data_IF_166499648659
#
_entry.id   IF_166499648659
#
_cell.length_a   1.000
_cell.length_b   1.000
_cell.length_c   1.000
_cell.angle_alpha   90.00
_cell.angle_beta   90.00
_cell.angle_gamma   90.00
#
_symmetry.space_group_name_H-M   'P 1'
#
loop_
_entity.id
_entity.type
_entity.pdbx_description
1 polymer ?
#
# COMPACT_ATOMS: atom_id res chain seq x y z
N UNK A 1 -5.04 0.59 -17.12
CA UNK A 1 -3.88 1.62 -17.21
C UNK A 1 -3.43 1.90 -15.63
N UNK A 2 -2.12 1.97 -15.39
CA UNK A 2 -1.91 3.13 -14.21
C UNK A 2 -2.05 4.08 -13.47
N UNK A 3 -3.00 4.29 -12.57
CA UNK A 3 -3.81 6.04 -12.09
C UNK A 3 -2.23 6.87 -12.02
N UNK A 4 -1.39 6.30 -11.55
CA UNK A 4 0.11 6.86 -11.31
C UNK A 4 0.97 6.46 -11.84
N UNK A 5 2.18 7.30 -12.55
CA UNK A 5 2.97 6.67 -13.27
C UNK A 5 4.38 7.40 -12.18
N UNK A 6 5.62 7.08 -12.45
CA UNK A 6 6.90 7.83 -11.76
C UNK A 6 6.79 7.89 -10.01
N UNK A 7 8.22 7.55 -10.37
CA UNK A 7 8.50 7.80 -8.22
C UNK A 7 7.85 9.14 -7.32
N UNK A 8 8.17 10.57 -8.51
CA UNK A 8 7.56 12.04 -7.85
C UNK A 8 6.38 11.33 -8.15
N UNK A 9 5.67 11.31 -8.70
CA UNK A 9 3.71 11.64 -8.20
C UNK A 9 3.57 10.55 -7.86
N UNK A 10 4.29 9.12 -7.17
CA UNK A 10 3.93 8.08 -6.58
C UNK A 10 4.28 8.82 -4.67
N UNK A 11 5.24 9.54 -4.42
CA UNK A 11 5.44 10.09 -2.96
C UNK A 11 5.14 10.96 -2.93
N UNK A 12 4.11 11.99 -3.90
CA UNK A 12 3.47 13.31 -4.05
C UNK A 12 2.03 12.57 -3.14
N UNK A 13 2.08 11.55 -3.62
CA UNK A 13 0.04 10.61 -3.06
C UNK A 13 0.65 10.35 -1.53
N UNK A 14 1.55 10.03 -1.02
CA UNK A 14 1.98 9.94 0.44
C UNK A 14 2.32 11.22 1.41
N UNK A 15 2.47 12.14 0.77
CA UNK A 15 3.44 13.62 1.93
C UNK A 15 1.81 13.68 2.94
N UNK A 16 0.59 14.06 2.48
CA UNK A 16 -0.39 14.15 3.21
C UNK A 16 -0.50 13.12 4.76
N UNK A 17 -0.48 11.25 3.81
CA UNK A 17 -0.77 10.87 4.66
C UNK A 17 0.34 10.56 5.68
N UNK A 18 1.78 10.51 5.33
CA UNK A 18 2.82 10.45 6.41
C UNK A 18 3.11 11.70 7.38
N UNK A 19 2.15 13.19 7.09
CA UNK A 19 1.92 14.03 7.96
C UNK A 19 1.57 13.76 8.80
N UNK A 20 0.62 12.85 8.98
CA UNK A 20 -0.12 12.55 10.29
C UNK A 20 0.31 11.46 10.80
N UNK A 21 0.38 12.13 12.52
CA UNK A 21 1.18 11.45 13.35
C UNK A 21 0.62 9.84 13.42
N UNK A 22 -1.23 10.06 14.01
CA UNK A 22 -1.91 8.87 13.84
C UNK A 22 -1.84 7.54 12.62
N UNK A 23 -1.24 8.02 12.05
CA UNK A 23 -0.98 7.11 10.58
C UNK A 23 -0.05 5.92 11.35
N UNK A 24 -0.64 4.70 11.12
CA UNK A 24 0.30 3.00 11.31
C UNK A 24 0.15 2.36 10.64
N UNK A 25 0.53 1.44 9.75
CA UNK A 25 -0.11 0.10 9.55
C UNK A 25 0.77 -1.46 10.35
N UNK A 26 0.13 -2.27 10.25
CA UNK A 26 0.06 -3.40 10.37
C UNK A 26 -0.32 -4.16 9.23
N UNK A 27 0.93 -5.52 9.04
CA UNK A 27 0.72 -6.79 7.87
C UNK A 27 0.35 -7.78 8.44
N UNK A 28 -0.90 -8.24 9.00
CA UNK A 28 -1.35 -9.42 9.48
C UNK A 28 -0.49 -10.99 9.00
N UNK A 29 -0.81 -10.27 7.22
CA UNK A 29 -0.47 -11.30 6.41
C UNK A 29 0.65 -11.20 4.89
N UNK A 30 1.36 -11.55 4.67
CA UNK A 30 2.23 -11.91 3.59
C UNK A 30 2.46 -12.94 3.07
N UNK A 31 2.49 -12.80 1.67
CA UNK A 31 2.49 -13.83 0.70
C UNK A 31 3.74 -13.48 -0.18
N UNK A 32 4.10 -14.21 -0.72
CA UNK A 32 5.49 -14.05 -1.70
C UNK A 32 5.44 -15.12 -2.95
N UNK A 33 5.46 -14.71 -4.11
CA UNK A 33 5.32 -15.70 -5.32
C UNK A 33 6.09 -15.42 -6.61
N UNK A 34 7.76 -15.79 -6.30
CA UNK A 34 8.41 -15.23 -7.34
C UNK A 34 9.04 -13.68 -7.20
N UNK A 35 8.40 -12.92 -8.37
CA UNK A 35 8.82 -11.50 -8.30
C UNK A 35 7.68 -10.74 -7.93
N UNK A 36 6.59 -11.21 -7.32
CA UNK A 36 5.48 -10.58 -6.49
C UNK A 36 5.25 -10.67 -5.01
N UNK A 37 5.31 -10.27 -4.59
CA UNK A 37 4.31 -9.93 -2.71
C UNK A 37 2.87 -9.32 -2.54
N UNK A 38 2.37 -9.65 -2.34
CA UNK A 38 1.20 -9.59 -1.52
C UNK A 38 1.07 -9.49 -0.21
N UNK A 39 0.64 -8.25 0.59
CA UNK A 39 0.39 -7.74 1.92
C UNK A 39 -0.95 -7.71 1.68
N UNK A 40 -1.66 -8.39 3.20
CA UNK A 40 -2.80 -7.81 3.94
C UNK A 40 -2.43 -6.74 4.77
N UNK A 41 -3.11 -5.34 4.50
CA UNK A 41 -2.65 -4.65 5.29
C UNK A 41 -4.05 -3.76 6.08
N UNK A 42 -3.56 -3.35 7.07
CA UNK A 42 -4.32 -2.90 8.10
C UNK A 42 -3.94 -1.12 8.34
N UNK A 43 -4.28 -0.31 7.47
CA UNK A 43 -4.37 0.99 7.72
C UNK A 43 -5.11 1.90 8.60
N UNK A 44 -3.95 2.63 9.60
CA UNK A 44 -5.06 2.82 10.69
C UNK A 44 -4.50 4.66 10.41
N UNK A 45 -5.85 5.46 10.28
CA UNK A 45 -5.44 7.07 9.83
C UNK A 45 -5.83 8.11 11.27
N UNK A 46 -6.18 7.58 12.11
CA UNK A 46 -6.70 7.95 13.50
C UNK A 46 -7.00 7.08 14.35
N UNK A 47 -6.45 7.52 15.80
CA UNK A 47 -6.88 6.83 17.37
C UNK A 47 -8.74 6.54 17.31
N UNK A 48 -9.18 4.87 17.40
CA UNK A 48 -10.37 4.81 17.84
C UNK A 48 -10.62 4.63 16.59
N UNK A 49 -10.26 4.71 15.31
CA UNK A 49 -11.06 4.73 14.26
C UNK A 49 -10.77 3.29 13.42
N UNK A 50 -11.95 2.25 13.04
CA UNK A 50 -11.90 1.14 12.29
C UNK A 50 -10.43 1.45 11.35
N UNK A 51 -9.75 0.56 10.73
CA UNK A 51 -8.75 0.59 9.77
C UNK A 51 -8.96 0.29 8.21
N UNK A 52 -8.31 1.06 7.53
CA UNK A 52 -8.97 0.81 6.16
C UNK A 52 -8.02 -0.79 5.64
N UNK A 53 -8.88 -1.85 5.18
CA UNK A 53 -8.28 -2.80 5.08
C UNK A 53 -8.22 -3.05 3.26
N UNK A 54 -6.90 -3.28 3.32
CA UNK A 54 -6.25 -3.48 1.91
C UNK A 54 -5.45 -5.02 1.57
N UNK A 55 -5.85 -5.32 0.28
CA UNK A 55 -4.57 -5.91 -0.63
C UNK A 55 -3.55 -5.11 -1.32
N UNK A 56 -2.56 -5.23 -0.95
CA UNK A 56 -1.34 -4.45 -1.41
C UNK A 56 -0.39 -5.10 -2.74
N UNK A 57 -0.53 -5.39 -3.73
CA UNK A 57 0.18 -6.35 -4.32
C UNK A 57 1.60 -5.62 -5.21
N UNK A 58 2.83 -5.90 -4.61
CA UNK A 58 3.95 -5.51 -5.35
C UNK A 58 4.66 -6.41 -6.75
N UNK A 59 5.08 -6.15 -7.32
CA UNK A 59 6.07 -6.13 -8.27
C UNK A 59 7.23 -5.82 -8.52
N UNK A 60 8.28 -7.03 -8.18
CA UNK A 60 9.90 -6.42 -8.28
C UNK A 60 10.67 -6.97 -9.70
N UNK A 61 11.42 -5.93 -9.78
CA UNK A 61 12.64 -5.89 -11.25
C UNK A 61 14.02 -4.96 -10.61
N UNK A 62 15.08 -5.94 -10.70
CA UNK A 62 16.23 -5.57 -10.00
C UNK A 62 16.14 -5.26 -8.90
N UNK A 63 15.53 -5.97 -7.90
CA UNK A 63 15.95 -5.82 -6.20
C UNK A 63 14.97 -4.42 -6.05
N UNK A 64 14.38 -4.41 -6.75
CA UNK A 64 13.06 -3.15 -6.43
C UNK A 64 11.81 -3.14 -7.17
N UNK A 65 11.03 -2.22 -6.10
CA UNK A 65 9.55 -2.48 -6.71
C UNK A 65 9.22 -1.36 -7.82
N UNK A 66 8.86 -1.94 -8.97
CA UNK A 66 8.54 -1.38 -10.32
C UNK A 66 7.62 -0.87 -10.26
N UNK A 67 6.24 -1.84 -9.69
CA UNK A 67 4.79 -1.67 -10.10
C UNK A 67 4.01 -2.09 -8.41
N UNK A 68 3.39 -1.51 -7.93
CA UNK A 68 2.09 -1.94 -7.32
C UNK A 68 0.68 -1.17 -7.45
N UNK A 69 0.18 -2.09 -6.92
CA UNK A 69 -1.22 -2.43 -6.81
C UNK A 69 -2.23 -2.45 -5.97
N UNK A 70 -3.11 -1.81 -5.91
CA UNK A 70 -3.81 -1.55 -4.34
C UNK A 70 -5.38 -2.27 -4.38
N UNK A 71 -6.12 -2.69 -4.04
CA UNK A 71 -7.31 -3.60 -4.06
C UNK A 71 -7.82 -2.68 -2.75
N UNK A 72 -8.88 -2.27 -2.33
CA UNK A 72 -9.50 -2.28 -0.94
C UNK A 72 -10.71 -2.85 -0.62
N UNK A 73 -11.02 -2.98 -0.19
CA UNK A 73 -12.30 -4.34 0.75
C UNK A 73 -13.30 -3.59 0.36
N UNK A 74 -13.75 -1.88 -0.04
CA UNK A 74 -14.69 -1.69 -0.76
C UNK A 74 -14.99 -1.86 -1.95
N UNK A 75 -13.91 -2.12 -3.20
CA UNK A 75 -14.26 -2.57 -4.46
C UNK A 75 -15.06 -4.17 -4.63
N UNK A 76 -16.06 -4.47 -3.63
CA UNK A 76 -16.90 -5.42 -3.43
C UNK A 76 -18.31 -4.75 -3.80
#
# INVERSE_FOLDING_TARGET
>A
TPAVVGLAKFRANYVATFNNPAVHATVPTRVTMGNKCMDHELCFKAENSPPVELMVMYETRADKIFKVTFYYNEDK
#
